data_IF_502034351636
#
_entry.id   IF_502034351636
#
_cell.length_a   1.000
_cell.length_b   1.000
_cell.length_c   1.000
_cell.angle_alpha   90.00
_cell.angle_beta   90.00
_cell.angle_gamma   90.00
#
_symmetry.space_group_name_H-M   'P 1'
#
loop_
_entity.id
_entity.type
_entity.pdbx_description
1 polymer ?
#
# COMPACT_ATOMS: atom_id res chain seq x y z
N UNK A 1 -2.91 15.16 24.38
CA UNK A 1 -2.49 13.70 24.25
C UNK A 1 -2.44 13.01 23.06
N UNK A 2 -1.29 12.79 22.48
CA UNK A 2 -1.33 12.02 20.96
C UNK A 2 -1.50 11.28 20.95
N UNK A 3 -2.33 10.51 20.60
CA UNK A 3 -2.56 8.81 20.60
C UNK A 3 -1.95 8.28 18.94
N UNK A 4 -0.99 7.42 19.49
CA UNK A 4 -0.42 7.07 18.07
C UNK A 4 -1.32 5.77 17.85
N UNK A 5 -2.22 5.32 17.72
CA UNK A 5 -2.53 3.64 17.08
C UNK A 5 -1.74 2.64 15.72
N UNK A 6 -1.60 1.94 16.24
CA UNK A 6 -0.23 0.95 15.39
C UNK A 6 -1.71 -0.23 14.84
N UNK A 7 -1.92 -1.01 14.17
CA UNK A 7 -2.30 -2.16 13.75
C UNK A 7 -1.32 -2.65 13.08
N UNK A 8 -1.08 -3.95 13.54
CA UNK A 8 -0.12 -5.40 13.70
C UNK A 8 -1.05 -5.95 13.37
N UNK A 9 -0.81 -7.58 12.50
CA UNK A 9 0.44 -6.80 11.25
C UNK A 9 -1.05 -7.09 10.00
N UNK A 10 -0.82 -6.44 9.06
CA UNK A 10 -1.12 -6.23 7.93
C UNK A 10 -0.30 -7.21 7.39
N UNK A 11 -0.94 -8.60 7.07
CA UNK A 11 -0.42 -9.40 6.10
C UNK A 11 -1.33 -9.95 4.56
N UNK A 12 -2.51 -9.32 4.73
CA UNK A 12 -3.53 -9.18 3.67
C UNK A 12 -2.98 -8.38 2.62
N UNK A 13 -3.18 -8.89 0.68
CA UNK A 13 -3.35 -7.66 -0.30
C UNK A 13 -4.20 -6.73 -0.07
N UNK A 14 -5.23 -6.96 0.34
CA UNK A 14 -6.35 -5.69 0.18
C UNK A 14 -6.20 -5.16 0.96
N UNK A 15 -6.25 -5.27 2.50
CA UNK A 15 -5.97 -4.17 3.31
C UNK A 15 -4.22 -3.24 3.09
N UNK A 16 -3.53 -3.96 2.42
CA UNK A 16 -2.18 -3.38 1.92
C UNK A 16 -2.36 -2.63 0.92
N UNK A 17 -3.20 -2.85 0.18
CA UNK A 17 -4.15 -1.93 -1.18
C UNK A 17 -4.78 -0.76 -0.44
N UNK A 18 -5.17 -1.21 0.63
CA UNK A 18 -6.45 0.07 1.08
C UNK A 18 -5.43 0.92 1.98
N UNK A 19 -3.83 0.34 2.52
CA UNK A 19 -3.44 1.24 3.49
C UNK A 19 -2.58 1.97 2.23
N UNK A 20 -2.22 1.56 1.16
CA UNK A 20 -1.57 2.52 0.28
C UNK A 20 -2.52 3.77 -0.54
N UNK A 21 -3.79 2.99 -0.45
CA UNK A 21 -4.50 3.72 -1.11
C UNK A 21 -5.22 5.26 -0.21
N UNK A 22 -5.35 5.32 1.03
CA UNK A 22 -5.18 5.65 2.15
C UNK A 22 -4.22 6.31 2.69
N UNK A 23 -3.29 6.60 2.04
CA UNK A 23 -1.83 7.93 1.76
C UNK A 23 -1.21 7.81 3.05
N UNK A 24 -1.14 6.44 3.93
CA UNK A 24 -0.12 6.20 5.12
C UNK A 24 1.18 6.27 4.37
N UNK A 25 1.95 6.61 5.62
CA UNK A 25 3.59 6.71 5.20
C UNK A 25 4.38 5.41 5.39
N UNK A 26 3.83 4.67 6.18
CA UNK A 26 4.56 3.39 7.02
C UNK A 26 3.43 2.08 6.61
N UNK A 27 3.89 1.15 6.43
CA UNK A 27 3.47 -0.17 6.36
C UNK A 27 4.17 -1.54 7.20
N UNK A 28 3.95 -1.84 8.27
CA UNK A 28 4.64 -2.81 8.95
C UNK A 28 3.98 -4.46 8.88
N UNK A 29 5.16 -5.19 8.27
CA UNK A 29 4.32 -6.51 7.19
C UNK A 29 5.34 -7.64 7.37
N UNK A 30 5.09 -8.71 7.85
CA UNK A 30 5.98 -10.18 7.52
C UNK A 30 6.44 -10.16 6.12
N UNK A 31 5.80 -9.67 5.46
CA UNK A 31 5.65 -9.74 3.72
C UNK A 31 6.48 -9.24 2.95
N UNK A 32 7.22 -8.73 3.24
CA UNK A 32 7.61 -6.96 2.48
C UNK A 32 8.08 -7.38 0.52
N UNK A 33 8.21 -8.68 0.27
CA UNK A 33 8.53 -8.78 -0.97
C UNK A 33 6.70 -8.38 -1.42
N UNK A 34 5.79 -8.64 -0.92
CA UNK A 34 4.57 -8.82 -1.24
C UNK A 34 4.04 -7.26 -1.44
N UNK A 35 4.22 -6.61 -0.07
CA UNK A 35 4.35 -5.23 -0.38
C UNK A 35 4.95 -4.08 -1.50
N UNK A 36 6.02 -4.78 -1.99
CA UNK A 36 6.90 -4.24 -3.17
C UNK A 36 6.30 -4.37 -4.19
N UNK A 37 5.42 -5.35 -5.08
CA UNK A 37 5.21 -5.99 -5.62
C UNK A 37 3.82 -5.24 -5.58
N UNK A 38 2.89 -5.24 -5.06
CA UNK A 38 1.79 -4.25 -5.21
C UNK A 38 1.92 -2.82 -4.75
N UNK A 39 3.12 -1.83 -4.40
CA UNK A 39 3.43 -0.57 -4.89
C UNK A 39 4.09 -0.45 -6.18
N UNK A 40 4.71 -0.94 -6.95
CA UNK A 40 4.70 -0.92 -8.31
C UNK A 40 3.59 -1.63 -8.97
N UNK A 41 2.96 -1.93 -8.99
CA UNK A 41 1.22 -2.66 -9.42
C UNK A 41 0.98 -1.28 -9.27
N UNK A 42 0.28 -0.34 -8.19
CA UNK A 42 0.00 0.71 -7.91
C UNK A 42 0.36 1.96 -8.76
N UNK A 43 1.65 2.31 -8.86
CA UNK A 43 2.52 2.74 -9.70
C UNK A 43 2.54 2.63 -11.37
N UNK A 44 2.48 1.57 -11.48
CA UNK A 44 2.13 1.27 -13.00
C UNK A 44 0.43 1.69 -13.47
N UNK A 45 -0.17 1.08 -12.69
CA UNK A 45 -1.61 1.47 -12.49
C UNK A 45 -1.76 3.60 -13.13
N UNK A 46 -0.89 4.50 -12.07
CA UNK A 46 -1.44 5.59 -12.53
C UNK A 46 -0.21 5.78 -13.54
N UNK A 47 0.36 5.10 -14.34
CA UNK A 47 0.97 5.58 -15.82
C UNK A 47 0.40 4.96 -17.10
N UNK A 48 -0.04 3.91 -16.39
CA UNK A 48 -1.35 3.02 -17.76
C UNK A 48 -2.59 4.19 -18.12
N UNK A 49 -3.17 4.88 -17.14
CA UNK A 49 -4.39 5.62 -17.29
C UNK A 49 -4.07 6.99 -18.68
N UNK A 50 -2.91 7.58 -17.92
CA UNK A 50 -2.39 8.41 -18.99
C UNK A 50 -2.41 8.41 -20.35
N UNK A 51 -2.77 7.31 -20.83
CA UNK A 51 -1.91 6.73 -22.41
C UNK A 51 -3.73 5.73 -23.12
N UNK A 52 -4.63 6.62 -22.46
CA UNK A 52 -6.02 6.44 -23.87
C UNK A 52 -5.62 8.11 -24.51
N UNK A 53 -5.64 7.71 -25.55
CA UNK A 53 -5.59 7.99 -26.82
C UNK A 53 -6.99 9.04 -27.07
#
# INVERSE_FOLDING_TARGET
VNRKVYAWTVDDTDSMKRMLFEHVDNIITGHPTRLQRIMNEIENQCLENDFLP
#
